data_IF_764467929926
#
_entry.id   IF_764467929926
#
_cell.length_a   1.000
_cell.length_b   1.000
_cell.length_c   1.000
_cell.angle_alpha   90.00
_cell.angle_beta   90.00
_cell.angle_gamma   90.00
#
_symmetry.space_group_name_H-M   'P 1'
#
loop_
_entity.id
_entity.type
_entity.pdbx_description
1 polymer ?
#
# COMPACT_ATOMS: atom_id res chain seq x y z
N UNK A 1 0.04 9.75 -15.35
CA UNK A 1 -1.11 10.11 -16.24
C UNK A 1 -2.68 10.11 -15.68
N UNK A 2 -3.61 10.18 -16.16
CA UNK A 2 -4.78 10.88 -15.27
C UNK A 2 -5.55 8.88 -15.32
N UNK A 3 -4.77 8.38 -16.33
CA UNK A 3 -5.27 6.99 -16.63
C UNK A 3 -4.49 5.51 -15.57
N UNK A 4 -3.57 6.19 -15.41
CA UNK A 4 -2.82 5.26 -14.31
C UNK A 4 -4.00 5.74 -13.28
N UNK A 5 -4.25 6.62 -12.34
CA UNK A 5 -5.10 7.11 -11.40
C UNK A 5 -6.09 6.54 -11.74
N UNK A 6 -6.51 6.29 -12.31
CA UNK A 6 -8.36 5.71 -12.70
C UNK A 6 -7.68 3.86 -12.24
N UNK A 7 -6.97 3.34 -13.44
CA UNK A 7 -6.68 2.02 -13.47
C UNK A 7 -6.23 1.36 -11.76
N UNK A 8 -5.89 2.62 -11.58
CA UNK A 8 -4.80 2.12 -10.18
C UNK A 8 -5.48 2.44 -9.00
N UNK A 9 -6.80 2.52 -8.75
CA UNK A 9 -7.83 2.94 -7.31
C UNK A 9 -7.28 4.10 -6.90
N UNK A 10 -6.91 5.61 -7.47
CA UNK A 10 -6.29 6.51 -6.69
C UNK A 10 -8.14 6.89 -6.04
N UNK A 11 -7.70 8.18 -5.04
CA UNK A 11 -8.77 9.22 -4.44
C UNK A 11 -8.20 9.87 -3.92
N UNK A 12 -9.23 10.60 -3.22
CA UNK A 12 -8.91 11.72 -2.75
C UNK A 12 -9.79 11.17 -1.08
N UNK A 13 -9.09 11.46 -0.06
CA UNK A 13 -9.61 11.87 1.38
C UNK A 13 -9.74 12.98 1.82
N UNK A 14 -11.26 13.54 1.56
CA UNK A 14 -11.67 14.88 1.81
C UNK A 14 -11.01 15.92 3.26
N UNK A 15 -10.86 16.84 3.24
CA UNK A 15 -10.40 17.63 4.43
C UNK A 15 -11.88 17.81 5.53
N UNK A 16 -11.78 16.96 6.65
CA UNK A 16 -12.57 16.33 7.42
C UNK A 16 -12.40 15.35 8.15
N UNK A 17 -12.74 15.29 9.64
CA UNK A 17 -12.43 14.27 10.59
C UNK A 17 -13.47 13.34 10.32
N UNK A 18 -14.75 13.85 9.91
CA UNK A 18 -16.11 12.72 9.86
C UNK A 18 -16.68 12.56 8.90
N UNK A 19 -15.96 12.80 7.45
CA UNK A 19 -16.72 12.74 6.31
C UNK A 19 -16.97 11.23 5.72
N UNK A 20 -15.87 10.48 5.91
CA UNK A 20 -16.56 9.07 5.57
C UNK A 20 -17.19 8.28 6.51
N UNK A 21 -16.42 8.71 7.94
CA UNK A 21 -17.31 7.90 8.93
C UNK A 21 -18.89 8.37 9.20
N UNK A 22 -19.18 9.92 8.81
CA UNK A 22 -20.77 10.43 8.32
C UNK A 22 -21.40 9.21 7.09
N UNK A 23 -20.40 8.74 6.26
CA UNK A 23 -21.11 8.44 4.98
C UNK A 23 -21.14 6.89 4.90
N UNK A 24 -20.44 6.43 5.93
CA UNK A 24 -20.44 4.75 6.25
C UNK A 24 -21.58 4.89 7.34
N UNK A 25 -21.83 5.63 8.32
CA UNK A 25 -23.16 5.64 8.99
C UNK A 25 -24.16 5.27 8.44
N UNK A 26 -24.46 6.67 7.19
CA UNK A 26 -25.52 6.67 6.06
C UNK A 26 -25.62 5.48 5.58
N UNK A 27 -24.73 4.66 5.30
CA UNK A 27 -25.16 3.31 4.39
C UNK A 27 -24.87 1.84 5.12
N UNK A 28 -25.22 2.54 6.81
CA UNK A 28 -25.92 1.44 7.48
C UNK A 28 -24.52 0.33 8.15
N UNK A 29 -22.93 1.03 7.70
CA UNK A 29 -21.62 0.38 8.21
C UNK A 29 -21.48 0.92 9.78
N UNK A 30 -21.77 -0.03 10.26
CA UNK A 30 -21.21 0.26 11.91
C UNK A 30 -19.47 0.68 12.07
N UNK A 31 -19.47 1.31 13.22
CA UNK A 31 -18.14 1.97 13.69
C UNK A 31 -17.12 0.86 13.73
N UNK A 32 -17.80 -0.34 14.56
CA UNK A 32 -16.61 -1.47 14.73
C UNK A 32 -15.93 -2.13 13.54
N UNK A 33 -17.02 -2.07 12.27
CA UNK A 33 -17.15 -2.48 11.09
C UNK A 33 -15.69 -1.82 10.06
N UNK A 34 -16.17 -0.74 10.69
CA UNK A 34 -15.01 0.72 9.82
C UNK A 34 -13.72 0.32 10.48
N UNK A 35 -13.15 0.20 11.92
CA UNK A 35 -12.64 0.53 12.47
C UNK A 35 -11.01 -1.27 12.49
N UNK A 36 -12.08 -2.42 12.10
CA UNK A 36 -11.59 -3.75 11.87
C UNK A 36 -11.24 -3.51 10.03
N UNK A 37 -11.98 -2.63 9.39
CA UNK A 37 -11.39 -2.41 7.89
C UNK A 37 -10.36 -1.68 7.83
N UNK A 38 -9.64 -0.85 9.25
CA UNK A 38 -8.70 0.42 9.31
C UNK A 38 -9.08 1.64 8.59
N UNK A 39 -10.41 1.90 8.18
CA UNK A 39 -10.56 2.90 7.55
C UNK A 39 -10.99 4.52 8.93
N UNK A 40 -11.81 3.76 9.96
CA UNK A 40 -11.71 5.19 10.87
C UNK A 40 -11.07 4.43 12.13
N UNK A 41 -10.99 5.28 13.07
CA UNK A 41 -10.11 5.44 14.57
C UNK A 41 -11.03 5.61 15.27
N UNK A 42 -10.93 5.16 16.56
CA UNK A 42 -11.38 5.30 17.96
C UNK A 42 -10.90 7.04 18.27
N UNK A 43 -11.84 7.75 18.63
CA UNK A 43 -11.26 8.85 19.13
C UNK A 43 -11.57 8.96 20.74
N UNK A 44 -10.84 9.83 21.40
CA UNK A 44 -10.49 9.71 23.06
C UNK A 44 -11.73 9.57 23.72
N UNK A 45 -12.60 10.43 23.12
CA UNK A 45 -14.07 10.80 23.60
C UNK A 45 -14.98 9.79 23.29
N UNK A 46 -14.59 8.67 22.85
CA UNK A 46 -15.24 7.89 22.48
C UNK A 46 -16.33 7.34 20.99
N UNK A 47 -16.03 8.87 20.14
CA UNK A 47 -16.21 9.02 18.88
C UNK A 47 -15.43 8.25 17.87
N UNK A 48 -15.31 8.63 16.60
CA UNK A 48 -15.40 7.70 15.29
C UNK A 48 -14.60 9.45 14.39
N UNK A 49 -13.60 9.32 14.05
CA UNK A 49 -12.67 9.92 12.80
C UNK A 49 -12.34 9.19 11.77
N UNK A 50 -12.24 9.52 10.82
CA UNK A 50 -11.36 9.34 9.90
C UNK A 50 -10.01 8.43 9.71
N UNK A 51 -9.62 7.77 9.17
CA UNK A 51 -8.55 7.29 9.28
C UNK A 51 -7.52 8.38 8.20
N UNK A 52 -7.81 8.66 7.01
CA UNK A 52 -7.30 9.41 6.47
C UNK A 52 -8.01 10.92 6.03
N UNK A 53 -7.02 11.81 6.33
CA UNK A 53 -7.96 13.34 5.67
C UNK A 53 -6.91 14.08 5.27
N UNK A 54 -7.27 14.79 4.03
CA UNK A 54 -7.14 15.96 3.23
C UNK A 54 -5.88 15.31 2.52
N UNK A 55 -5.78 13.71 2.21
CA UNK A 55 -4.58 12.91 1.37
C UNK A 55 -5.21 12.06 0.28
N UNK A 56 -4.10 11.95 -0.57
CA UNK A 56 -4.34 10.98 -2.35
C UNK A 56 -3.99 9.89 -1.18
N UNK A 57 -5.34 8.77 -1.94
CA UNK A 57 -5.06 7.22 -1.46
C UNK A 57 -5.00 6.69 -2.39
N UNK A 58 -4.51 5.48 -1.88
CA UNK A 58 -4.20 4.19 -2.78
C UNK A 58 -4.71 3.18 -2.38
N UNK A 59 -5.51 2.57 -2.94
CA UNK A 59 -6.24 1.14 -2.23
C UNK A 59 -4.90 0.00 -2.66
N UNK A 60 -4.65 -0.56 -1.47
CA UNK A 60 -3.66 -1.93 -1.13
C UNK A 60 -4.49 -2.82 -1.53
N UNK A 61 -4.08 -3.95 -2.87
CA UNK A 61 -4.65 -5.06 -2.65
C UNK A 61 -4.18 -6.15 -2.68
N UNK A 62 -4.41 -7.52 -2.30
CA UNK A 62 -3.77 -8.80 -2.21
C UNK A 62 -3.75 -9.30 -3.95
N UNK A 63 -3.22 -10.22 -3.83
CA UNK A 63 -2.72 -11.01 -4.78
C UNK A 63 -3.98 -11.23 -6.02
N UNK A 64 -5.22 -11.28 -5.35
CA UNK A 64 -5.91 -11.72 -5.97
C UNK A 64 -7.21 -10.64 -6.59
N UNK A 65 -6.66 -9.79 -6.35
CA UNK A 65 -6.96 -8.01 -6.81
C UNK A 65 -7.90 -7.77 -5.50
N UNK A 66 -8.16 -8.17 -4.39
CA UNK A 66 -9.08 -7.70 -3.70
C UNK A 66 -8.24 -6.14 -2.66
N UNK A 67 -9.28 -5.80 -2.56
CA UNK A 67 -8.53 -4.12 -1.63
C UNK A 67 -8.79 -4.74 -0.34
N UNK A 68 -7.69 -4.34 0.34
CA UNK A 68 -7.51 -5.05 2.02
C UNK A 68 -6.61 -3.94 2.98
N UNK A 69 -6.51 -2.98 1.92
CA UNK A 69 -6.18 -1.86 2.81
C UNK A 69 -5.70 0.05 1.86
N UNK A 70 -5.55 0.21 2.59
CA UNK A 70 -4.86 2.06 1.93
C UNK A 70 -3.49 2.35 2.31
N UNK A 71 -2.83 3.28 1.47
CA UNK A 71 -1.66 4.17 1.64
C UNK A 71 -2.18 5.27 1.14
N UNK A 72 -1.93 6.43 1.96
CA UNK A 72 -1.90 7.36 1.67
C UNK A 72 -0.84 8.42 1.94
N UNK A 73 -1.00 9.55 1.02
CA UNK A 73 0.07 10.44 0.93
C UNK A 73 -0.50 12.25 1.18
N UNK A 74 0.06 12.51 2.34
CA UNK A 74 -0.18 13.87 2.30
C UNK A 74 -0.32 14.47 1.04
N UNK A 75 -1.06 15.77 0.87
CA UNK A 75 -1.37 16.71 -0.15
C UNK A 75 -0.65 18.21 0.39
N UNK A 76 -0.67 18.35 1.46
CA UNK A 76 -0.56 19.96 2.34
C UNK A 76 0.90 19.67 2.81
N UNK A 77 1.79 18.71 2.56
CA UNK A 77 2.94 18.57 3.51
C UNK A 77 2.91 18.28 4.66
N UNK A 78 1.81 17.94 5.21
CA UNK A 78 1.70 17.51 6.84
C UNK A 78 2.02 16.49 7.18
N UNK A 79 2.86 16.33 8.75
CA UNK A 79 3.27 14.46 8.52
C UNK A 79 2.59 13.89 9.41
N UNK A 80 2.70 12.41 9.00
CA UNK A 80 3.46 11.87 8.18
C UNK A 80 3.41 11.97 6.69
N UNK A 81 4.11 12.42 5.97
CA UNK A 81 4.41 12.42 4.47
C UNK A 81 3.56 11.46 4.06
N UNK A 82 3.20 9.76 4.53
CA UNK A 82 2.57 8.80 4.54
C UNK A 82 2.41 8.35 5.31
N UNK A 83 1.23 7.44 5.20
CA UNK A 83 0.34 6.52 6.25
C UNK A 83 -0.45 5.66 5.58
N UNK A 84 -0.43 4.33 5.94
CA UNK A 84 -0.88 3.28 5.78
C UNK A 84 -2.41 3.03 7.06
N UNK A 85 -3.06 2.26 6.20
CA UNK A 85 -3.90 1.09 7.35
C UNK A 85 -2.83 0.70 8.01
N UNK A 86 -3.47 0.50 9.06
CA UNK A 86 -2.68 -0.37 10.02
C UNK A 86 -3.15 -2.00 9.93
N UNK A 87 -2.54 -2.48 10.79
CA UNK A 87 -2.85 -4.00 11.07
C UNK A 87 -4.02 -4.26 11.43
N UNK A 88 -4.22 -5.61 10.13
CA UNK A 88 -6.06 -5.74 10.65
C UNK A 88 -6.19 -7.27 10.08
N UNK A 89 -7.15 -7.84 10.45
CA UNK A 89 -7.48 -9.15 10.35
C UNK A 89 -7.38 -9.24 8.61
N UNK A 90 -7.14 -8.43 7.65
CA UNK A 90 -7.03 -8.63 6.23
C UNK A 90 -6.21 -8.10 5.91
N UNK A 91 -5.24 -7.18 6.78
CA UNK A 91 -3.91 -6.71 5.86
C UNK A 91 -3.27 -6.61 6.74
N UNK A 92 -2.15 -7.25 6.26
CA UNK A 92 -0.32 -6.91 7.53
C UNK A 92 0.50 -6.54 6.03
N UNK A 93 1.07 -5.26 6.87
CA UNK A 93 2.11 -4.85 5.59
C UNK A 93 3.36 -5.69 5.23
N UNK A 94 3.50 -6.44 6.70
CA UNK A 94 4.94 -6.89 5.91
C UNK A 94 4.51 -8.83 5.24
N UNK A 95 3.51 -9.09 5.01
CA UNK A 95 2.76 -10.10 4.66
C UNK A 95 2.14 -9.70 2.93
N UNK A 96 2.23 -8.26 2.40
CA UNK A 96 1.90 -7.89 1.72
C UNK A 96 2.88 -7.37 0.42
N UNK A 97 3.15 -7.51 -0.51
CA UNK A 97 3.65 -6.63 -1.49
C UNK A 97 2.63 -5.97 -2.73
N UNK A 98 3.10 -4.39 -2.39
CA UNK A 98 1.97 -3.63 -3.45
C UNK A 98 2.66 -3.90 -4.77
N UNK A 99 1.51 -3.80 -5.77
CA UNK A 99 1.59 -4.13 -7.09
C UNK A 99 1.43 -5.70 -7.54
N UNK A 100 1.70 -6.51 -6.45
CA UNK A 100 1.95 -7.93 -7.08
C UNK A 100 0.89 -8.67 -7.98
N UNK A 101 -0.50 -8.24 -7.57
CA UNK A 101 -1.53 -8.71 -8.42
C UNK A 101 -1.21 -7.74 -9.96
N UNK A 102 -0.88 -7.11 -10.39
CA UNK A 102 -0.58 -6.52 -11.53
C UNK A 102 0.38 -6.91 -12.50
N UNK A 103 1.77 -7.45 -11.47
CA UNK A 103 3.08 -7.54 -11.71
C UNK A 103 3.06 -9.09 -12.13
N UNK A 104 2.08 -10.27 -11.55
CA UNK A 104 2.38 -11.68 -11.40
C UNK A 104 2.86 -11.37 -12.77
N UNK A 105 1.82 -11.49 -13.70
CA UNK A 105 2.18 -12.32 -15.31
C UNK A 105 3.33 -11.53 -15.53
N UNK A 106 4.08 -10.86 -15.32
CA UNK A 106 5.38 -10.07 -16.02
C UNK A 106 6.54 -10.25 -15.29
N UNK A 107 5.94 -10.66 -14.30
CA UNK A 107 6.85 -11.29 -12.74
C UNK A 107 6.82 -13.06 -13.02
N UNK A 108 6.39 -13.55 -14.02
CA UNK A 108 5.93 -15.16 -14.75
C UNK A 108 6.85 -14.95 -15.59
N UNK A 109 6.50 -14.25 -17.00
CA UNK A 109 6.81 -14.07 -17.97
C UNK A 109 8.61 -14.39 -18.10
N UNK A 110 9.00 -12.59 -17.28
CA UNK A 110 10.28 -12.84 -17.02
C UNK A 110 11.33 -13.71 -16.27
N UNK A 111 10.80 -14.49 -15.06
CA UNK A 111 11.11 -14.58 -14.25
C UNK A 111 11.88 -14.03 -12.98
N UNK A 112 11.62 -12.62 -13.04
CA UNK A 112 12.44 -11.76 -12.20
C UNK A 112 11.25 -10.66 -11.98
N UNK A 113 11.94 -10.55 -10.25
CA UNK A 113 10.59 -9.52 -9.54
C UNK A 113 12.02 -8.67 -9.16
N UNK A 114 11.60 -6.88 -9.26
CA UNK A 114 12.03 -6.34 -8.86
C UNK A 114 11.59 -5.46 -7.58
N UNK A 115 11.94 -5.33 -6.52
CA UNK A 115 11.21 -4.88 -5.51
C UNK A 115 12.08 -3.51 -5.12
N UNK A 116 10.89 -2.12 -4.97
CA UNK A 116 11.34 -1.14 -4.44
C UNK A 116 10.73 -0.66 -3.11
N UNK A 117 10.83 0.54 -2.61
CA UNK A 117 10.29 0.96 -1.38
C UNK A 117 8.63 1.17 -1.73
N UNK A 118 8.10 2.00 -2.25
CA UNK A 118 7.06 2.88 -2.18
C UNK A 118 5.82 2.89 -3.56
N UNK A 119 4.65 2.74 -3.49
CA UNK A 119 3.45 2.95 -4.21
C UNK A 119 4.37 3.45 -5.54
N UNK A 120 4.86 4.86 -5.33
CA UNK A 120 4.94 5.23 -6.45
C UNK A 120 6.16 5.06 -7.68
N UNK A 121 7.30 4.50 -6.92
CA UNK A 121 7.94 4.00 -7.63
C UNK A 121 7.56 2.57 -8.65
N UNK A 122 6.90 1.98 -7.80
CA UNK A 122 6.00 0.94 -8.62
C UNK A 122 5.29 1.44 -9.64
N UNK A 123 4.55 2.77 -9.50
CA UNK A 123 3.55 3.45 -10.17
C UNK A 123 4.13 4.05 -11.36
N UNK A 124 5.22 4.40 -11.29
CA UNK A 124 6.34 5.03 -12.52
C UNK A 124 7.02 4.09 -13.17
N UNK A 125 7.38 3.32 -12.36
CA UNK A 125 7.68 1.47 -13.07
C UNK A 125 6.84 1.38 -14.35
N UNK A 126 6.22 0.98 -14.07
CA UNK A 126 4.83 0.32 -14.35
C UNK A 126 4.21 1.40 -15.86
N UNK A 127 4.21 2.58 -15.98
CA UNK A 127 4.19 4.01 -16.59
C UNK A 127 4.88 3.78 -17.72
N UNK A 128 6.08 3.29 -17.34
CA UNK A 128 7.44 3.50 -18.50
C UNK A 128 7.70 1.98 -18.84
N UNK A 129 6.90 0.70 -18.75
CA UNK A 129 6.52 -0.38 -18.98
C UNK A 129 7.83 -1.42 -18.18
N UNK A 130 7.77 -1.29 -16.97
CA UNK A 130 8.80 -2.40 -16.16
C UNK A 130 7.31 -2.63 -15.31
N UNK A 131 6.52 -4.00 -15.63
CA UNK A 131 5.39 -4.19 -14.95
C UNK A 131 5.83 -5.53 -14.14
N UNK A 132 7.31 -5.90 -13.94
CA UNK A 132 7.37 -6.79 -13.03
C UNK A 132 7.78 -6.20 -11.95
N UNK A 133 7.80 -5.02 -11.36
CA UNK A 133 7.94 -4.51 -10.27
C UNK A 133 6.84 -3.95 -8.93
N UNK A 134 7.34 -4.58 -8.42
CA UNK A 134 6.43 -4.30 -6.73
C UNK A 134 7.08 -3.72 -5.62
N UNK A 135 6.30 -3.18 -4.65
CA UNK A 135 6.94 -2.95 -3.62
C UNK A 135 6.52 -3.06 -1.84
N UNK A 136 7.54 -3.23 -1.16
CA UNK A 136 7.37 -3.87 0.29
C UNK A 136 6.44 -2.49 1.72
N UNK A 137 6.15 -1.20 0.90
CA UNK A 137 5.55 -0.07 1.16
C UNK A 137 6.43 0.45 2.05
N UNK A 138 7.74 0.81 2.49
CA UNK A 138 8.28 1.83 3.66
C UNK A 138 9.37 0.24 4.81
N UNK A 139 9.74 -0.43 4.14
CA UNK A 139 10.20 -1.70 5.18
C UNK A 139 11.43 -2.49 4.65
N UNK A 140 12.09 -3.01 4.90
CA UNK A 140 12.91 -4.07 4.80
C UNK A 140 12.16 -5.34 4.42
N UNK A 141 12.38 -5.79 3.05
CA UNK A 141 11.68 -7.14 2.49
C UNK A 141 11.71 -8.68 3.74
N UNK A 142 10.27 -8.96 3.83
CA UNK A 142 10.44 -9.55 5.11
C UNK A 142 10.24 -11.19 4.59
N UNK A 143 10.34 -12.30 5.34
CA UNK A 143 10.22 -13.36 5.00
C UNK A 143 9.38 -13.72 4.18
N UNK A 144 8.02 -13.74 4.24
CA UNK A 144 6.69 -13.48 4.03
C UNK A 144 6.84 -12.86 2.69
N UNK A 145 6.68 -11.60 2.47
CA UNK A 145 6.83 -10.95 1.23
C UNK A 145 7.61 -11.85 0.20
N UNK A 146 9.02 -12.11 0.82
CA UNK A 146 9.40 -13.40 -0.30
C UNK A 146 8.92 -14.34 -1.21
N UNK A 147 8.30 -14.82 0.49
CA UNK A 147 7.44 -16.44 0.37
C UNK A 147 6.59 -15.69 -0.98
N UNK A 148 5.77 -14.81 -0.70
CA UNK A 148 4.80 -14.69 -2.27
C UNK A 148 5.38 -14.24 -3.61
N UNK A 149 6.96 -14.37 -4.18
CA UNK A 149 7.55 -14.04 -4.82
C UNK A 149 8.30 -15.54 -5.35
N UNK A 150 7.78 -16.28 -4.09
CA UNK A 150 8.42 -18.11 -4.33
C UNK A 150 7.52 -18.70 -5.57
N UNK A 151 8.00 -19.20 -6.41
CA UNK A 151 7.16 -20.20 -7.50
C UNK A 151 6.70 -18.58 -8.75
N UNK A 152 7.35 -17.72 -8.58
CA UNK A 152 7.45 -16.43 -9.83
C UNK A 152 8.40 -15.97 -10.22
N UNK A 153 9.31 -15.76 -9.35
CA UNK A 153 10.49 -15.32 -9.83
C UNK A 153 11.75 -16.63 -9.43
N UNK A 154 12.37 -16.64 -10.06
CA UNK A 154 14.20 -17.02 -9.93
C UNK A 154 15.00 -15.89 -9.32
N UNK A 155 14.90 -15.37 -9.84
CA UNK A 155 15.15 -13.60 -9.45
C UNK A 155 14.73 -12.82 -8.55
N UNK A 156 15.33 -12.22 -7.05
CA UNK A 156 14.48 -10.81 -7.10
C UNK A 156 15.64 -9.91 -6.94
N UNK A 157 15.58 -8.68 -7.69
CA UNK A 157 16.50 -7.54 -7.59
C UNK A 157 15.93 -6.72 -6.67
N UNK A 158 16.44 -6.27 -5.73
CA UNK A 158 16.25 -5.30 -4.85
C UNK A 158 16.90 -3.76 -5.08
N UNK A 159 16.36 -2.70 -5.67
CA UNK A 159 16.12 -1.27 -6.44
C UNK A 159 15.55 -0.50 -5.12
N UNK A 160 16.25 -0.37 -3.73
CA UNK A 160 15.81 -0.18 -2.65
C UNK A 160 16.64 1.78 -3.00
N UNK A 161 16.24 3.00 -2.16
CA UNK A 161 16.68 3.99 -2.00
C UNK A 161 18.18 4.26 -1.68
N UNK A 162 18.75 4.84 -2.47
CA UNK A 162 20.67 4.85 -2.05
C UNK A 162 20.68 5.68 -0.56
N UNK A 163 19.80 6.23 0.42
CA UNK A 163 19.77 7.32 1.72
C UNK A 163 20.06 6.04 2.29
N UNK A 164 20.47 6.21 4.11
CA UNK A 164 20.98 5.22 4.90
C UNK A 164 19.58 4.39 5.19
N UNK A 165 18.24 4.51 5.07
CA UNK A 165 17.66 3.67 5.41
C UNK A 165 17.36 2.63 4.34
N UNK A 166 17.31 2.73 3.30
CA UNK A 166 17.58 1.96 1.97
C UNK A 166 18.71 1.23 2.08
N UNK A 167 19.57 1.53 2.24
CA UNK A 167 20.82 0.52 2.98
C UNK A 167 21.17 -0.11 3.65
N UNK A 168 20.32 0.20 5.14
CA UNK A 168 20.30 -0.61 6.08
C UNK A 168 19.05 -1.85 5.41
N UNK A 169 17.78 -0.89 4.73
CA UNK A 169 16.92 -2.40 4.62
C UNK A 169 17.33 -2.95 3.52
N UNK A 170 18.37 -2.85 2.84
CA UNK A 170 19.03 -3.80 1.62
C UNK A 170 19.95 -4.49 2.87
N UNK A 171 20.71 -4.70 3.74
CA UNK A 171 21.30 -5.17 4.80
C UNK A 171 20.77 -6.35 5.25
N UNK A 172 19.36 -5.50 5.90
CA UNK A 172 18.88 -6.81 6.68
C UNK A 172 17.94 -7.79 5.67
N UNK A 173 17.51 -7.23 4.45
CA UNK A 173 17.29 -7.74 3.17
C UNK A 173 17.72 -8.89 2.81
N UNK A 174 19.26 -9.49 3.24
CA UNK A 174 20.19 -10.54 2.89
C UNK A 174 20.53 -11.51 3.87
N UNK A 175 19.54 -11.37 4.87
CA UNK A 175 19.98 -12.51 6.37
C UNK A 175 18.38 -12.72 6.48
#
# INVERSE_FOLDING_TARGET
>A
SMDIARRRDFGLAPSGMETLTGHLKSIGVSGAAAVAAGLVVQSRDGGWRDMFTGRLTIAIRDKKGKAVGFGARSLDGSDPKYLNTGRTEVFDKSAILYGLNWAEKAIRATRTAVVVEGYMDVLTAHEAGFENVVASMGTAITADQVAELRGLADIVVLALDSDAAGQEATLNSLE
#
